data_IF_652522355742
#
_entry.id   IF_652522355742
#
_cell.length_a   1.000
_cell.length_b   1.000
_cell.length_c   1.000
_cell.angle_alpha   90.00
_cell.angle_beta   90.00
_cell.angle_gamma   90.00
#
_symmetry.space_group_name_H-M   'P 1'
#
loop_
_entity.id
_entity.type
_entity.pdbx_description
1 polymer ?
#
# COMPACT_ATOMS: atom_id res chain seq x y z
N UNK A 1 -8.59 -22.21 -21.02
CA UNK A 1 -9.31 -21.76 -19.37
C UNK A 1 -8.61 -22.81 -18.43
N UNK A 2 -7.77 -22.12 -17.92
CA UNK A 2 -7.25 -22.15 -16.51
C UNK A 2 -8.20 -22.49 -15.17
N UNK A 3 -8.13 -23.82 -14.51
CA UNK A 3 -9.08 -23.93 -13.75
C UNK A 3 -8.21 -22.93 -12.36
N UNK A 4 -8.80 -21.99 -12.26
CA UNK A 4 -8.65 -21.33 -10.71
C UNK A 4 -8.42 -22.40 -9.64
N UNK A 5 -7.33 -23.18 -9.22
CA UNK A 5 -7.58 -23.83 -8.15
C UNK A 5 -7.94 -23.12 -6.96
N UNK A 6 -9.53 -23.36 -6.51
CA UNK A 6 -9.51 -22.88 -5.11
C UNK A 6 -8.37 -23.36 -3.95
N UNK A 7 -7.13 -22.67 -3.28
CA UNK A 7 -6.38 -22.86 -2.58
C UNK A 7 -7.01 -23.25 -1.14
N UNK A 8 -6.41 -24.52 -0.78
CA UNK A 8 -6.97 -25.04 0.51
C UNK A 8 -6.80 -24.16 1.56
N UNK A 9 -7.77 -24.35 2.46
CA UNK A 9 -7.83 -23.55 3.51
C UNK A 9 -6.41 -23.44 4.74
N UNK A 10 -6.51 -24.98 4.24
CA UNK A 10 -4.49 -25.50 5.26
C UNK A 10 -3.55 -24.81 4.60
N UNK A 11 -3.37 -24.30 3.38
CA UNK A 11 -2.31 -23.43 2.33
C UNK A 11 -2.66 -21.96 2.57
N UNK A 12 -3.82 -21.04 2.87
CA UNK A 12 -4.35 -19.99 3.19
C UNK A 12 -4.09 -19.66 4.30
N UNK A 13 -4.06 -20.21 5.31
CA UNK A 13 -3.70 -20.67 6.61
C UNK A 13 -2.24 -20.59 6.86
N UNK A 14 -1.46 -21.12 6.29
CA UNK A 14 -0.07 -21.67 6.56
C UNK A 14 0.82 -19.88 5.95
N UNK A 15 0.05 -19.37 5.18
CA UNK A 15 0.35 -18.15 4.08
C UNK A 15 0.08 -17.04 5.43
N UNK A 16 -0.84 -17.13 5.77
CA UNK A 16 -1.16 -16.23 6.74
C UNK A 16 -0.73 -16.27 8.06
N UNK A 17 -0.19 -16.98 8.72
CA UNK A 17 0.65 -17.02 10.21
C UNK A 17 2.17 -16.99 9.41
N UNK A 18 2.92 -16.90 8.11
CA UNK A 18 4.44 -16.27 7.62
C UNK A 18 3.91 -15.24 7.04
N UNK A 19 2.96 -14.76 6.78
CA UNK A 19 2.79 -12.83 6.26
C UNK A 19 2.70 -12.40 7.70
N UNK A 20 1.97 -12.32 9.05
CA UNK A 20 1.54 -11.78 10.22
C UNK A 20 2.84 -12.20 11.01
N UNK A 21 4.07 -13.61 11.21
CA UNK A 21 5.42 -13.18 11.39
C UNK A 21 6.24 -12.27 11.01
N UNK A 22 6.01 -12.46 9.31
CA UNK A 22 7.31 -11.23 8.82
C UNK A 22 6.83 -9.84 9.28
N UNK A 23 5.32 -9.48 9.40
CA UNK A 23 5.02 -8.03 9.23
C UNK A 23 6.00 -7.99 11.15
N UNK A 24 4.99 -9.37 12.08
CA UNK A 24 5.76 -8.87 13.57
C UNK A 24 7.29 -8.56 13.58
N UNK A 25 8.04 -9.54 12.75
CA UNK A 25 9.62 -9.42 12.92
C UNK A 25 10.49 -7.92 12.34
N UNK A 26 9.80 -7.41 11.28
CA UNK A 26 9.28 -6.40 10.37
C UNK A 26 9.58 -4.83 11.75
N UNK A 27 8.87 -5.15 12.70
CA UNK A 27 8.16 -3.78 13.61
C UNK A 27 9.44 -3.65 14.04
N UNK A 28 10.98 -4.73 14.34
CA UNK A 28 11.95 -4.56 15.00
C UNK A 28 13.18 -4.18 13.88
N UNK A 29 12.98 -4.45 12.60
CA UNK A 29 14.16 -4.25 12.04
C UNK A 29 13.86 -4.32 10.24
N UNK A 30 14.53 -3.51 9.58
CA UNK A 30 14.31 -3.86 7.92
C UNK A 30 14.04 -5.73 7.41
N UNK A 31 13.13 -5.51 6.60
CA UNK A 31 13.12 -6.71 6.00
C UNK A 31 14.25 -7.66 5.81
N UNK A 32 15.35 -6.85 5.27
CA UNK A 32 16.55 -7.45 4.18
C UNK A 32 17.34 -8.24 5.42
N UNK A 33 17.16 -7.80 6.83
CA UNK A 33 17.77 -8.23 7.61
C UNK A 33 17.23 -9.53 8.80
N UNK A 34 16.18 -9.94 7.82
CA UNK A 34 15.13 -11.29 8.55
C UNK A 34 15.41 -12.40 7.40
N UNK A 35 16.08 -13.84 8.37
CA UNK A 35 16.16 -14.77 7.19
C UNK A 35 14.43 -16.02 7.71
N UNK A 36 14.90 -16.86 6.66
CA UNK A 36 13.67 -17.46 6.83
C UNK A 36 13.54 -18.38 8.08
N UNK A 37 15.26 -19.00 8.45
CA UNK A 37 15.13 -19.25 9.40
C UNK A 37 14.49 -19.16 10.58
N UNK A 38 14.34 -17.55 11.12
CA UNK A 38 14.44 -16.67 12.45
C UNK A 38 13.05 -16.49 11.94
N UNK A 39 12.54 -16.49 10.41
CA UNK A 39 10.81 -16.58 10.20
C UNK A 39 9.63 -17.58 10.70
N UNK A 40 10.75 -18.70 10.40
CA UNK A 40 10.15 -20.39 10.48
C UNK A 40 9.92 -20.61 12.56
N UNK A 41 11.41 -20.27 12.77
CA UNK A 41 11.21 -20.14 14.34
C UNK A 41 10.20 -19.43 15.28
N UNK A 42 9.72 -18.19 14.57
CA UNK A 42 8.58 -17.07 15.22
C UNK A 42 7.94 -17.69 14.82
N UNK A 43 7.23 -18.15 13.91
CA UNK A 43 5.99 -18.75 13.55
C UNK A 43 6.06 -20.32 14.18
N UNK A 44 6.90 -21.26 14.81
CA UNK A 44 6.61 -22.44 14.45
C UNK A 44 6.05 -22.98 13.05
N UNK A 45 6.33 -22.69 11.88
CA UNK A 45 6.39 -23.32 11.25
C UNK A 45 8.01 -23.85 10.61
N UNK A 46 7.70 -25.22 9.92
CA UNK A 46 9.07 -25.64 8.96
C UNK A 46 9.66 -25.27 7.77
N UNK A 47 10.75 -25.30 7.52
CA UNK A 47 11.53 -24.10 6.89
C UNK A 47 11.13 -25.23 5.57
N UNK A 48 10.88 -26.14 5.58
CA UNK A 48 10.64 -27.17 4.14
C UNK A 48 8.95 -26.67 3.49
N UNK A 49 7.83 -26.21 5.08
CA UNK A 49 6.76 -25.72 4.71
C UNK A 49 6.61 -24.43 4.07
N UNK A 50 7.67 -23.67 4.21
CA UNK A 50 7.76 -22.06 4.42
C UNK A 50 8.50 -22.39 2.42
N UNK A 51 9.42 -22.86 2.02
CA UNK A 51 10.06 -23.22 1.09
C UNK A 51 8.60 -24.04 -0.05
N UNK A 52 7.56 -24.69 0.43
CA UNK A 52 6.51 -24.85 -0.54
C UNK A 52 5.53 -23.39 -1.03
N UNK A 53 5.63 -22.34 -0.91
CA UNK A 53 4.66 -21.61 -0.49
C UNK A 53 5.65 -19.97 -1.10
N UNK A 54 7.01 -19.77 -0.55
CA UNK A 54 7.87 -19.08 -1.13
C UNK A 54 9.29 -19.54 -1.28
N UNK A 55 10.05 -18.58 -2.55
CA UNK A 55 11.03 -19.24 -2.09
C UNK A 55 12.36 -18.58 -1.41
N UNK A 56 12.00 -17.30 -0.73
CA UNK A 56 12.73 -16.22 0.00
C UNK A 56 11.53 -15.26 0.84
N UNK A 57 12.69 -14.29 1.65
CA UNK A 57 11.69 -13.56 2.47
C UNK A 57 11.22 -12.30 1.71
N UNK A 58 11.79 -12.25 0.59
CA UNK A 58 11.27 -11.32 -0.09
C UNK A 58 10.05 -11.57 -1.01
N UNK A 59 10.16 -12.94 -1.18
CA UNK A 59 8.74 -13.61 -2.45
C UNK A 59 7.14 -13.44 -1.18
N UNK A 60 7.93 -13.87 0.02
CA UNK A 60 6.84 -13.31 1.00
C UNK A 60 6.15 -11.97 0.90
N UNK A 61 7.72 -11.13 1.45
CA UNK A 61 6.88 -9.29 1.42
C UNK A 61 6.31 -9.24 0.60
N UNK A 62 6.79 -9.33 -1.01
CA UNK A 62 5.93 -9.35 -2.49
C UNK A 62 4.48 -9.88 -2.58
N UNK A 63 4.23 -10.71 -1.97
CA UNK A 63 3.35 -11.16 -1.95
C UNK A 63 1.98 -10.69 -1.13
N UNK A 64 2.67 -9.93 0.12
CA UNK A 64 1.73 -9.43 1.50
C UNK A 64 1.45 -7.85 0.69
N UNK A 65 2.93 -7.10 -0.21
CA UNK A 65 2.51 -6.22 -0.94
C UNK A 65 1.24 -5.72 -2.34
N UNK A 66 1.40 -6.83 -3.03
CA UNK A 66 0.71 -7.36 -4.04
C UNK A 66 -1.07 -7.04 -3.38
N UNK A 67 -1.30 -8.04 -2.43
CA UNK A 67 -2.40 -7.92 -1.68
C UNK A 67 -3.06 -6.49 -1.68
N UNK A 68 -2.02 -5.76 -0.78
CA UNK A 68 -2.26 -4.30 -0.62
C UNK A 68 -2.79 -3.17 -1.99
N UNK A 69 -1.60 -3.85 -3.34
CA UNK A 69 -2.19 -3.00 -4.68
C UNK A 69 -3.08 -3.27 -4.74
N UNK A 70 -3.24 -4.69 -4.80
CA UNK A 70 -4.33 -5.38 -5.39
C UNK A 70 -6.15 -4.96 -5.27
N UNK A 71 -6.03 -4.90 -3.34
CA UNK A 71 -7.41 -3.84 -2.90
C UNK A 71 -7.23 -2.44 -3.51
N UNK A 72 -6.12 -1.55 -3.47
CA UNK A 72 -5.98 -0.40 -4.05
C UNK A 72 -6.73 -0.58 -5.35
N UNK A 73 -6.20 -1.55 -6.21
CA UNK A 73 -6.86 -1.73 -7.84
C UNK A 73 -8.53 -1.55 -7.87
N UNK A 74 -8.94 -2.44 -6.87
CA UNK A 74 -10.42 -3.01 -6.82
C UNK A 74 -11.00 -1.99 -6.66
N UNK A 75 -10.25 -1.12 -5.59
CA UNK A 75 -11.46 0.15 -4.70
C UNK A 75 -11.26 1.01 -5.98
N UNK A 76 -10.68 1.08 -6.72
CA UNK A 76 -10.51 2.14 -8.39
C UNK A 76 -11.69 1.56 -9.07
N UNK A 77 -12.08 0.20 -9.49
CA UNK A 77 -12.60 0.08 -10.47
C UNK A 77 -14.29 -0.03 -10.36
N UNK A 78 -14.60 0.66 -8.80
CA UNK A 78 -15.77 0.93 -8.41
C UNK A 78 -15.72 2.28 -8.65
N UNK A 79 -14.98 3.21 -8.42
CA UNK A 79 -14.76 4.54 -8.17
C UNK A 79 -14.76 5.04 -9.78
N UNK A 80 -14.42 3.90 -11.00
CA UNK A 80 -14.17 4.84 -12.17
C UNK A 80 -15.10 5.51 -12.99
N UNK A 81 -16.56 5.54 -12.53
CA UNK A 81 -17.16 6.41 -13.48
C UNK A 81 -17.88 7.90 -12.84
N UNK A 82 -17.60 7.79 -11.73
CA UNK A 82 -18.69 8.92 -10.98
C UNK A 82 -17.73 10.15 -9.99
N UNK A 83 -16.67 9.98 -9.46
CA UNK A 83 -16.08 10.40 -8.49
C UNK A 83 -15.29 11.40 -9.02
N UNK A 84 -14.80 11.72 -10.44
CA UNK A 84 -13.72 13.07 -10.33
C UNK A 84 -14.45 14.35 -10.83
N UNK A 85 -15.72 14.16 -10.83
CA UNK A 85 -15.99 15.79 -11.03
C UNK A 85 -16.24 16.69 -9.53
N UNK A 86 -15.15 17.26 -9.12
CA UNK A 86 -15.38 17.66 -8.30
C UNK A 86 -14.23 17.84 -6.86
N UNK A 87 -14.78 18.40 -6.05
CA UNK A 87 -14.00 18.47 -4.58
C UNK A 87 -14.69 17.54 -3.67
N UNK A 88 -15.48 17.37 -3.42
CA UNK A 88 -16.45 15.85 -2.78
C UNK A 88 -16.65 15.36 -3.06
N UNK A 89 -15.81 14.68 -4.49
CA UNK A 89 -15.94 13.67 -4.92
C UNK A 89 -14.34 13.00 -4.90
N UNK A 90 -13.63 13.91 -4.84
CA UNK A 90 -12.24 13.58 -4.97
C UNK A 90 -11.88 13.15 -3.33
N UNK A 91 -12.48 13.98 -2.39
CA UNK A 91 -12.32 14.31 -0.60
C UNK A 91 -12.45 12.68 -0.54
N UNK A 92 -13.90 12.46 -0.95
CA UNK A 92 -14.94 11.04 -0.87
C UNK A 92 -13.73 9.51 -1.26
N UNK A 93 -13.28 9.72 -2.35
CA UNK A 93 -12.50 8.36 -3.22
C UNK A 93 -11.64 8.37 -1.95
N UNK A 94 -10.50 9.96 -1.69
CA UNK A 94 -9.57 9.52 -0.76
C UNK A 94 -9.89 8.95 0.86
N UNK A 95 -10.96 9.53 1.11
CA UNK A 95 -11.59 8.91 2.31
C UNK A 95 -11.91 7.48 2.52
N UNK A 96 -12.32 6.95 1.13
CA UNK A 96 -12.54 5.45 1.30
C UNK A 96 -10.90 4.64 1.19
N UNK A 97 -9.84 5.57 0.60
CA UNK A 97 -8.88 4.91 0.66
C UNK A 97 -8.57 4.87 1.97
N UNK A 98 -8.23 6.08 2.75
CA UNK A 98 -7.72 6.09 3.99
C UNK A 98 -8.52 5.06 5.17
N UNK A 99 -9.74 5.03 5.11
CA UNK A 99 -10.58 4.27 5.99
C UNK A 99 -9.70 2.68 5.28
N UNK A 100 -9.33 2.36 4.66
CA UNK A 100 -8.82 1.12 4.50
C UNK A 100 -7.67 1.31 5.06
N UNK A 101 -6.29 2.21 4.98
CA UNK A 101 -5.52 2.45 6.08
C UNK A 101 -5.90 2.07 7.45
N UNK A 102 -6.78 2.85 8.14
CA UNK A 102 -7.22 1.86 9.02
C UNK A 102 -7.47 0.44 9.37
N UNK A 103 -8.68 0.70 8.63
CA UNK A 103 -8.37 -1.08 8.93
C UNK A 103 -7.51 -2.01 8.68
N UNK A 104 -7.00 -1.73 7.59
CA UNK A 104 -5.10 -2.21 7.39
C UNK A 104 -4.00 -1.85 8.42
N UNK A 105 -3.91 -0.93 9.38
CA UNK A 105 -3.07 -0.21 10.00
C UNK A 105 -2.09 -1.23 10.27
N UNK A 106 -2.25 -2.60 10.87
CA UNK A 106 -1.49 -3.18 11.26
C UNK A 106 0.24 -3.64 10.43
N UNK A 107 -0.47 -3.77 9.06
CA UNK A 107 0.20 -4.08 8.06
C UNK A 107 1.11 -2.54 7.63
N UNK A 108 0.09 -1.80 6.93
CA UNK A 108 0.27 -0.65 6.41
C UNK A 108 1.43 0.13 7.57
N UNK A 109 1.54 0.31 8.72
CA UNK A 109 2.40 0.72 9.99
C UNK A 109 3.97 0.57 9.33
N UNK A 110 3.77 -1.07 9.07
CA UNK A 110 5.01 -1.45 8.91
C UNK A 110 5.78 -1.13 7.67
N UNK A 111 5.03 -1.77 6.99
CA UNK A 111 5.10 -1.65 5.02
C UNK A 111 5.40 -0.12 4.64
N UNK A 112 5.04 1.30 5.23
CA UNK A 112 5.15 2.48 5.29
C UNK A 112 6.08 2.72 5.94
N UNK A 113 6.55 1.76 6.67
CA UNK A 113 7.89 2.43 7.71
C UNK A 113 8.86 2.68 7.18
N UNK A 114 10.43 3.15 7.73
CA UNK A 114 11.61 2.60 7.25
C UNK A 114 11.85 1.04 7.13
N UNK A 115 11.09 0.61 7.54
CA UNK A 115 11.78 -0.88 7.68
C UNK A 115 10.93 -1.78 6.93
N UNK A 116 9.95 -1.07 5.58
CA UNK A 116 9.50 -1.56 4.55
C UNK A 116 10.26 -0.97 3.28
N UNK A 117 9.83 -1.56 2.40
CA UNK A 117 10.24 -1.58 0.81
C UNK A 117 9.93 0.32 0.17
N UNK A 118 11.32 0.61 0.37
CA UNK A 118 10.93 2.36 -0.64
C UNK A 118 9.96 1.95 -1.88
N UNK A 119 10.25 0.87 -2.59
CA UNK A 119 10.03 0.98 -4.10
C UNK A 119 8.56 0.40 -3.90
N UNK A 120 7.88 -0.24 -3.09
CA UNK A 120 6.32 -0.75 -2.58
C UNK A 120 5.85 0.88 -2.00
N UNK A 121 6.40 1.15 -1.48
CA UNK A 121 5.76 3.01 -0.86
C UNK A 121 5.72 3.51 -2.22
N UNK A 122 6.86 3.86 -3.51
CA UNK A 122 6.67 4.39 -4.41
C UNK A 122 5.67 4.12 -5.27
N UNK A 123 5.25 2.82 -5.52
CA UNK A 123 4.62 2.20 -6.54
C UNK A 123 3.07 2.31 -5.94
N UNK A 124 2.72 2.46 -4.86
CA UNK A 124 1.44 2.85 -3.71
C UNK A 124 0.86 4.28 -3.84
N UNK A 125 2.18 5.33 -3.72
CA UNK A 125 1.46 6.27 -4.49
C UNK A 125 1.33 6.40 -5.47
N UNK A 126 2.27 6.15 -6.57
CA UNK A 126 1.59 6.83 -7.92
C UNK A 126 0.71 6.15 -8.55
N UNK A 127 0.06 4.76 -7.89
CA UNK A 127 -1.19 4.30 -7.85
C UNK A 127 -2.42 5.39 -7.54
N UNK A 128 -1.79 5.54 -6.15
CA UNK A 128 -2.95 6.51 -5.98
C UNK A 128 -3.12 8.20 -6.43
N UNK A 129 -2.03 8.63 -6.40
CA UNK A 129 -2.20 10.30 -7.49
C UNK A 129 -2.94 9.55 -8.88
N UNK A 130 -2.33 8.54 -9.68
CA UNK A 130 -3.15 8.00 -10.77
C UNK A 130 -4.98 8.19 -10.51
N UNK A 131 -5.12 7.66 -9.34
CA UNK A 131 -6.65 7.93 -9.12
C UNK A 131 -6.97 8.93 -8.83
N UNK A 132 -6.02 9.68 -8.20
CA UNK A 132 -6.72 11.27 -8.28
C UNK A 132 -6.58 12.41 -9.03
N UNK A 133 -5.67 11.96 -10.39
CA UNK A 133 -5.95 12.89 -11.76
C UNK A 133 -6.57 11.89 -13.10
N UNK A 134 -7.23 11.38 -13.48
CA UNK A 134 -7.76 10.40 -14.16
C UNK A 134 -7.33 11.73 -15.47
N UNK A 135 -8.06 12.75 -15.34
CA UNK A 135 -7.62 13.63 -16.54
C UNK A 135 -6.19 13.77 -17.26
N UNK A 136 -5.50 13.75 -15.74
CA UNK A 136 -3.77 13.53 -16.05
C UNK A 136 -3.63 12.34 -17.36
N UNK A 137 -4.19 11.46 -17.16
CA UNK A 137 -3.90 10.27 -18.13
C UNK A 137 -4.19 10.25 -19.69
N UNK A 138 -4.98 11.45 -19.84
CA UNK A 138 -5.45 11.57 -21.47
C UNK A 138 -4.78 12.76 -21.82
N UNK A 139 -4.05 13.98 -20.85
CA UNK A 139 -3.16 14.33 -21.80
C UNK A 139 -1.84 13.69 -22.48
N UNK A 140 -1.24 13.57 -23.51
CA UNK A 140 -0.35 13.49 -23.89
C UNK A 140 1.10 14.14 -22.98
N UNK A 141 1.24 14.31 -22.04
CA UNK A 141 2.00 14.56 -21.48
C UNK A 141 3.70 14.22 -22.05
N UNK A 142 4.31 15.45 -22.58
CA UNK A 142 5.76 15.41 -23.61
C UNK A 142 6.60 15.02 -22.20
N UNK A 143 6.23 14.43 -20.61
CA UNK A 143 7.49 14.70 -20.02
C UNK A 143 6.71 13.70 -19.21
N UNK A 144 7.80 12.43 -18.94
CA UNK A 144 7.45 11.71 -17.56
C UNK A 144 6.39 11.98 -16.41
N UNK A 145 5.94 11.96 -15.75
CA UNK A 145 5.37 11.98 -14.48
C UNK A 145 6.28 12.29 -13.94
N UNK A 146 7.39 10.99 -13.46
CA UNK A 146 8.56 11.32 -12.38
C UNK A 146 9.79 12.40 -12.61
N UNK A 147 9.12 13.04 -13.77
CA UNK A 147 10.25 13.94 -13.73
C UNK A 147 9.25 16.13 -13.80
N UNK A 148 7.80 15.34 -13.60
CA UNK A 148 7.38 16.85 -12.74
C UNK A 148 7.75 16.93 -11.45
N UNK A 149 8.29 18.16 -10.59
CA UNK A 149 8.75 19.07 -9.64
C UNK A 149 7.58 18.41 -8.86
N UNK A 150 6.31 19.02 -9.67
CA UNK A 150 5.08 19.21 -8.69
C UNK A 150 4.13 17.75 -8.43
N UNK A 151 4.78 16.71 -9.26
CA UNK A 151 4.33 15.29 -8.48
C UNK A 151 5.03 14.83 -7.92
N UNK A 152 6.68 15.25 -7.92
CA UNK A 152 7.29 14.48 -7.05
C UNK A 152 7.35 15.11 -5.54
N UNK A 153 6.77 16.30 -5.44
CA UNK A 153 6.43 16.76 -4.13
C UNK A 153 5.16 16.52 -3.46
N UNK A 154 4.01 16.14 -4.48
CA UNK A 154 2.82 15.90 -3.81
C UNK A 154 2.90 14.25 -3.17
N UNK A 155 3.63 13.37 -4.31
CA UNK A 155 4.15 11.85 -3.78
C UNK A 155 4.71 12.16 -2.72
N UNK A 156 5.67 12.55 -2.52
CA UNK A 156 6.68 12.95 -1.09
C UNK A 156 6.26 13.08 0.11
N UNK A 157 5.53 14.28 -0.17
CA UNK A 157 4.68 14.84 0.84
C UNK A 157 3.80 14.10 1.65
N UNK A 158 2.80 13.43 0.43
CA UNK A 158 1.85 12.04 0.66
C UNK A 158 1.94 10.99 1.39
N UNK A 159 3.35 10.46 0.86
CA UNK A 159 4.15 9.68 1.93
C UNK A 159 4.34 10.12 3.57
N UNK A 160 4.89 11.16 3.37
CA UNK A 160 5.40 11.50 4.76
C UNK A 160 4.19 12.18 5.79
N UNK A 161 3.02 12.57 5.12
CA UNK A 161 1.99 12.73 5.63
C UNK A 161 1.20 11.48 6.38
N UNK A 162 1.02 10.38 5.13
CA UNK A 162 0.60 9.47 6.32
C UNK A 162 1.41 8.48 7.13
N UNK A 163 2.72 8.22 6.61
CA UNK A 163 3.61 7.88 8.35
C UNK A 163 3.64 8.58 9.20
N UNK A 164 3.85 9.78 9.33
CA UNK A 164 3.02 10.57 10.35
C UNK A 164 2.24 10.01 10.64
N UNK A 165 1.12 10.28 9.97
CA UNK A 165 -0.56 9.60 10.46
C UNK A 165 -0.51 8.53 11.04
N UNK A 166 -0.15 7.29 10.82
CA UNK A 166 0.08 5.94 11.08
C UNK A 166 0.85 5.80 12.03
N UNK A 167 2.17 6.73 12.16
CA UNK A 167 2.95 6.64 13.24
C UNK A 167 2.37 7.29 14.92
N UNK A 168 1.52 8.04 14.16
CA UNK A 168 0.50 9.13 15.74
C UNK A 168 -0.49 8.17 15.83
N UNK A 169 -0.92 7.14 15.70
CA UNK A 169 -1.75 6.50 16.04
C UNK A 169 -2.96 7.08 15.33
N UNK A 170 -3.01 7.35 13.98
CA UNK A 170 -4.49 7.91 13.03
C UNK A 170 -5.11 8.21 14.00
N UNK A 171 -4.73 9.88 14.53
CA UNK A 171 -6.18 10.52 15.45
C UNK A 171 -6.88 11.28 14.64
N UNK A 172 -6.10 11.95 13.33
CA UNK A 172 -7.41 12.32 12.30
C UNK A 172 -8.27 11.03 12.09
N UNK A 173 -9.16 11.55 11.19
CA UNK A 173 -10.50 10.75 10.69
C UNK A 173 -9.91 10.75 9.25
N UNK A 174 -9.80 10.04 8.80
CA UNK A 174 -9.90 9.31 7.47
C UNK A 174 -10.23 10.75 6.27
N UNK A 175 -11.46 11.36 6.77
CA UNK A 175 -11.86 12.33 5.73
C UNK A 175 -11.14 14.09 6.19
N UNK A 176 -10.51 13.86 7.33
CA UNK A 176 -9.60 14.65 7.32
C UNK A 176 -8.04 15.10 6.89
N UNK A 177 -7.66 13.26 6.78
CA UNK A 177 -6.27 13.44 6.02
C UNK A 177 -6.56 13.41 4.71
N UNK A 178 -7.85 13.25 4.12
CA UNK A 178 -8.09 13.23 2.86
C UNK A 178 -8.27 14.77 2.50
N UNK A 179 -9.16 15.46 3.49
CA UNK A 179 -9.17 17.17 2.99
C UNK A 179 -7.99 17.56 3.09
N UNK A 180 -6.52 17.71 3.71
CA UNK A 180 -5.66 18.17 3.85
C UNK A 180 -5.20 17.70 2.58
N UNK A 181 -5.00 16.51 1.69
CA UNK A 181 -4.00 15.85 0.67
C UNK A 181 -4.74 16.95 -0.26
N UNK A 182 -6.24 17.22 -0.65
CA UNK A 182 -6.63 17.81 -0.98
C UNK A 182 -6.17 18.88 -1.50
N UNK A 183 -6.24 19.41 -0.14
CA UNK A 183 -6.01 20.93 -0.24
C UNK A 183 -4.35 21.47 -0.61
N UNK A 184 -3.78 20.44 -0.11
CA UNK A 184 -2.40 20.98 -0.39
C UNK A 184 -1.91 20.44 -1.98
N UNK A 185 -2.23 19.12 -2.51
CA UNK A 185 -2.79 19.25 -3.86
C UNK A 185 -3.21 20.68 -4.81
N UNK A 186 -4.26 21.12 -4.26
CA UNK A 186 -4.42 22.22 -4.84
C UNK A 186 -3.73 23.35 -4.83
N UNK A 187 -3.33 24.19 -3.80
CA UNK A 187 -2.24 24.92 -4.16
C UNK A 187 -1.05 24.97 -4.85
N UNK A 188 -0.52 23.77 -5.04
CA UNK A 188 0.56 23.22 -6.11
C UNK A 188 0.49 23.35 -7.60
N UNK A 189 -1.15 23.57 -8.10
CA UNK A 189 -1.56 23.46 -9.32
C UNK A 189 -1.69 24.88 -9.73
N UNK A 190 -1.74 26.40 -8.89
CA UNK A 190 -1.62 27.43 -8.99
C UNK A 190 -0.11 27.70 -9.58
#
# INVERSE_FOLDING_TARGET
MRKEMRESRKTQFTRKILEDGLIELMKAKPFDKITVTELCAHTDINRSTFYMHYEDIYALLCSIEEDVLAWQRQGTDDLDGRLLEGRDSTIHSLELLFAYFVENSRYLQVLMSEHGDIYFQKRFFEAAYRMSNPSGSRSPRKVPLTEDPSYVFLVSGGVGLIQYWLKNGLKESPREIAEIIYDMGLRIKK
#
